data_IF_553174132391
#
_entry.id   IF_553174132391
#
_cell.length_a   1.000
_cell.length_b   1.000
_cell.length_c   1.000
_cell.angle_alpha   90.00
_cell.angle_beta   90.00
_cell.angle_gamma   90.00
#
_symmetry.space_group_name_H-M   'P 1'
#
loop_
_entity.id
_entity.type
_entity.pdbx_description
1 polymer ?
#
# COMPACT_ATOMS: atom_id res chain seq x y z
N UNK A 1 2.14 -6.52 -13.20
CA UNK A 1 0.77 -7.39 -11.77
C UNK A 1 0.44 -6.25 -11.44
N UNK A 2 -1.25 -6.58 -11.76
CA UNK A 2 -2.04 -5.27 -11.12
C UNK A 2 -2.02 -5.14 -9.42
N UNK A 3 -2.09 -3.94 -9.10
CA UNK A 3 -2.52 -3.57 -7.75
C UNK A 3 -3.13 -4.64 -6.69
N UNK A 4 -4.57 -4.93 -7.23
CA UNK A 4 -4.98 -6.01 -6.51
C UNK A 4 -4.33 -7.21 -6.19
N UNK A 5 -4.25 -7.92 -7.24
CA UNK A 5 -3.09 -9.28 -7.33
C UNK A 5 -2.39 -9.03 -6.83
N UNK A 6 -1.30 -7.76 -6.58
CA UNK A 6 0.17 -7.54 -6.11
C UNK A 6 -0.32 -7.54 -4.51
N UNK A 7 -1.52 -7.35 -3.73
CA UNK A 7 -2.30 -7.38 -2.70
C UNK A 7 -2.49 -8.57 -2.55
N UNK A 8 -3.00 -9.52 -3.11
CA UNK A 8 -3.36 -10.78 -2.79
C UNK A 8 -2.22 -11.85 -2.31
N UNK A 9 -1.31 -11.69 -3.39
CA UNK A 9 0.22 -12.14 -3.31
C UNK A 9 1.06 -11.53 -1.90
N UNK A 10 1.38 -10.74 -2.03
CA UNK A 10 1.78 -9.60 -0.51
C UNK A 10 1.09 -10.12 0.50
N UNK A 11 -0.47 -10.03 0.62
CA UNK A 11 -1.15 -10.81 2.08
C UNK A 11 -0.95 -12.53 2.41
N UNK A 12 -0.95 -12.93 1.26
CA UNK A 12 -0.20 -14.68 1.46
C UNK A 12 1.29 -14.54 1.98
N UNK A 13 1.79 -14.08 1.84
CA UNK A 13 3.48 -14.08 1.70
C UNK A 13 3.38 -13.78 3.25
N UNK A 14 3.04 -11.99 3.42
CA UNK A 14 3.14 -11.88 4.48
C UNK A 14 2.28 -12.75 6.27
N UNK A 15 1.17 -13.66 5.71
CA UNK A 15 0.58 -14.58 6.55
C UNK A 15 1.72 -15.82 6.56
N UNK A 16 2.95 -15.91 5.88
CA UNK A 16 3.50 -16.77 6.33
C UNK A 16 4.57 -16.55 7.22
N UNK A 17 5.16 -15.07 6.65
CA UNK A 17 6.22 -14.34 7.53
C UNK A 17 5.69 -14.19 9.13
N UNK A 18 4.43 -14.91 9.04
CA UNK A 18 3.89 -14.09 11.00
C UNK A 18 3.22 -12.98 11.18
N UNK A 19 2.88 -12.26 9.78
CA UNK A 19 2.42 -10.52 10.25
C UNK A 19 1.14 -11.17 11.16
N UNK A 20 0.61 -10.17 12.20
CA UNK A 20 -0.23 -9.98 12.73
C UNK A 20 -1.31 -10.06 12.13
N UNK A 21 -2.73 -10.90 12.58
CA UNK A 21 -3.96 -10.25 11.33
C UNK A 21 -4.44 -8.77 11.17
N UNK A 22 -4.21 -8.39 12.85
CA UNK A 22 -4.29 -6.81 12.45
C UNK A 22 -3.97 -5.86 12.01
N UNK A 23 -2.31 -6.42 11.77
CA UNK A 23 -1.36 -5.68 10.70
C UNK A 23 -2.13 -6.05 9.44
N UNK A 24 -2.09 -7.40 8.91
CA UNK A 24 -2.89 -7.62 7.44
C UNK A 24 -3.77 -7.00 7.46
N UNK A 25 -5.56 -6.58 8.66
CA UNK A 25 -6.47 -5.73 7.71
C UNK A 25 -6.35 -4.18 8.34
N UNK A 26 -5.03 -4.31 8.50
CA UNK A 26 -4.39 -2.41 8.49
C UNK A 26 -4.08 -2.01 6.85
N UNK A 27 -2.98 -3.26 6.30
CA UNK A 27 -2.25 -2.91 4.94
C UNK A 27 -3.07 -3.23 4.14
N UNK A 28 -4.25 -3.93 4.32
CA UNK A 28 -5.35 -4.22 3.67
C UNK A 28 -6.50 -2.82 3.17
N UNK A 29 -6.54 -2.12 4.31
CA UNK A 29 -7.42 -0.89 4.01
C UNK A 29 -5.98 0.12 3.28
N UNK A 30 -4.95 -0.14 3.22
CA UNK A 30 -3.93 0.73 2.78
C UNK A 30 -3.76 0.50 1.57
N UNK A 31 -3.66 -0.59 0.82
CA UNK A 31 -4.04 -1.45 -0.41
C UNK A 31 -5.49 -0.82 -1.01
N UNK A 32 -6.48 -0.76 -0.69
CA UNK A 32 -7.82 -0.91 -1.09
C UNK A 32 -7.73 0.67 -1.57
N UNK A 33 -7.36 1.80 -0.59
CA UNK A 33 -7.28 3.03 -0.94
C UNK A 33 -6.00 3.50 -2.08
N UNK A 34 -4.83 2.87 -2.09
CA UNK A 34 -4.10 2.92 -2.71
C UNK A 34 -4.63 2.77 -4.71
N UNK A 35 -5.54 1.17 -4.88
CA UNK A 35 -6.16 0.64 -5.83
C UNK A 35 -7.38 1.46 -6.12
N UNK A 36 -7.64 2.16 -5.32
CA UNK A 36 -8.76 3.07 -5.47
C UNK A 36 -8.64 4.44 -5.99
N UNK A 37 -7.37 4.85 -5.40
CA UNK A 37 -6.83 6.27 -6.45
C UNK A 37 -6.44 6.31 -7.63
N UNK A 38 -5.57 4.85 -7.64
CA UNK A 38 -4.71 4.86 -9.13
C UNK A 38 -4.98 3.76 -9.98
N UNK A 39 -6.82 3.27 -9.67
CA UNK A 39 -7.58 2.61 -10.42
C UNK A 39 -7.09 0.99 -10.99
N UNK A 40 -6.60 0.12 -10.19
CA UNK A 40 -6.10 -1.15 -10.16
C UNK A 40 -4.88 -0.92 -10.88
N UNK A 41 -4.21 0.21 -11.48
CA UNK A 41 -3.30 -0.30 -12.71
C UNK A 41 -2.02 -1.08 -12.00
N UNK A 42 -1.47 -1.66 -13.04
CA UNK A 42 -0.06 -1.68 -12.82
C UNK A 42 1.09 -1.69 -12.05
N UNK A 43 1.14 -2.03 -10.96
CA UNK A 43 2.47 -2.12 -9.96
C UNK A 43 3.65 -1.19 -9.94
N UNK A 44 3.96 -2.11 -11.55
CA UNK A 44 5.41 -1.29 -12.04
C UNK A 44 5.32 -0.17 -12.34
N UNK A 45 4.08 0.26 -13.19
CA UNK A 45 3.80 1.57 -13.92
C UNK A 45 3.77 3.08 -12.74
N UNK A 46 3.62 2.78 -11.68
CA UNK A 46 3.84 3.47 -10.33
C UNK A 46 5.01 4.62 -10.31
N UNK A 47 5.16 5.53 -10.51
CA UNK A 47 6.69 6.66 -10.26
C UNK A 47 6.03 6.66 -8.98
N UNK A 48 7.46 7.30 -8.25
CA UNK A 48 7.90 8.05 -6.94
C UNK A 48 6.93 9.26 -7.19
N UNK A 49 6.92 10.03 -8.12
CA UNK A 49 6.00 11.36 -8.23
C UNK A 49 5.05 11.12 -8.06
N UNK A 50 3.78 10.24 -8.41
CA UNK A 50 2.67 9.52 -8.26
C UNK A 50 2.30 9.45 -6.80
N UNK A 51 3.27 8.39 -6.05
CA UNK A 51 3.26 8.23 -4.87
C UNK A 51 3.13 9.47 -4.16
N UNK A 52 4.52 10.66 -4.33
CA UNK A 52 4.94 11.70 -3.37
C UNK A 52 3.31 12.46 -3.72
N UNK A 53 2.62 12.40 -4.91
CA UNK A 53 1.10 13.26 -5.03
C UNK A 53 0.03 12.98 -3.85
N UNK A 54 -0.15 11.54 -4.45
CA UNK A 54 -0.98 10.65 -3.19
C UNK A 54 -1.03 11.08 -1.62
N UNK A 55 0.34 10.99 -1.10
CA UNK A 55 0.68 10.90 -0.24
C UNK A 55 0.36 12.67 0.36
N UNK A 56 0.69 13.61 -0.59
CA UNK A 56 0.70 14.86 -0.31
C UNK A 56 -0.71 15.45 -0.15
N UNK A 57 -1.46 14.67 -0.48
CA UNK A 57 -3.18 14.93 -0.77
C UNK A 57 -3.75 14.02 0.58
N UNK A 58 -3.40 13.52 0.80
CA UNK A 58 -3.42 12.41 2.19
C UNK A 58 -2.81 13.39 3.13
N UNK A 59 -1.71 14.12 3.23
CA UNK A 59 -1.42 14.42 4.30
C UNK A 59 -2.53 15.72 4.78
N UNK A 60 -3.51 16.48 3.89
CA UNK A 60 -4.37 17.57 4.10
C UNK A 60 -5.25 16.97 5.52
N UNK A 61 -5.61 15.88 5.39
CA UNK A 61 -6.62 15.14 6.02
C UNK A 61 -6.44 14.06 6.89
N UNK A 62 -4.85 14.08 7.05
CA UNK A 62 -4.48 12.62 7.73
C UNK A 62 -3.47 12.74 9.44
N UNK A 63 -3.56 12.42 10.18
CA UNK A 63 -2.73 12.34 11.34
C UNK A 63 -1.20 12.62 10.86
N UNK A 64 -0.10 12.61 10.78
CA UNK A 64 1.38 12.42 10.83
C UNK A 64 1.35 10.93 11.28
N UNK A 65 0.82 10.37 12.18
CA UNK A 65 0.84 8.73 12.47
C UNK A 65 0.21 8.12 11.80
N UNK A 66 -0.93 8.53 11.06
CA UNK A 66 -2.08 7.71 10.18
C UNK A 66 -0.94 7.89 8.62
N UNK A 67 -0.54 8.73 8.42
CA UNK A 67 0.54 9.20 6.93
C UNK A 67 1.37 8.11 7.06
N UNK A 68 2.28 8.24 8.42
CA UNK A 68 3.32 7.24 8.44
C UNK A 68 3.22 5.95 8.05
N UNK A 69 1.84 5.39 9.03
CA UNK A 69 1.41 3.91 8.41
C UNK A 69 0.87 3.36 6.93
N UNK A 70 0.92 4.76 6.29
CA UNK A 70 0.43 4.15 5.24
C UNK A 70 1.76 4.43 4.14
N UNK A 71 2.63 5.41 4.75
CA UNK A 71 4.25 5.20 3.86
C UNK A 71 4.63 3.67 4.11
N UNK A 72 4.38 3.38 5.36
CA UNK A 72 5.06 2.18 5.93
C UNK A 72 4.46 1.34 5.07
N UNK A 73 3.16 0.63 4.97
CA UNK A 73 2.19 -0.18 4.14
C UNK A 73 2.89 0.11 3.06
N UNK A 74 3.23 1.24 2.00
CA UNK A 74 3.44 1.29 0.83
C UNK A 74 5.15 0.83 0.11
N UNK A 75 6.27 1.17 1.46
CA UNK A 75 7.55 0.57 1.64
C UNK A 75 7.67 -0.57 1.43
N UNK A 76 6.89 -1.25 2.28
CA UNK A 76 7.03 -2.78 2.36
C UNK A 76 6.14 -3.43 1.85
N UNK A 77 5.19 -3.27 0.64
CA UNK A 77 4.67 -3.08 -0.84
C UNK A 77 5.48 -3.52 -1.91
N UNK A 78 6.25 -2.24 -1.73
CA UNK A 78 6.96 -1.95 -2.96
C UNK A 78 8.36 -2.53 -2.75
N UNK A 79 8.58 -2.74 -1.64
CA UNK A 79 10.23 -3.59 -1.44
C UNK A 79 9.97 -5.28 -2.26
N UNK A 80 8.36 -5.91 -1.67
CA UNK A 80 7.84 -7.00 -1.74
C UNK A 80 7.70 -7.07 -3.08
N UNK A 81 7.43 -6.42 -3.81
CA UNK A 81 7.38 -5.71 -5.16
C UNK A 81 8.38 -6.18 -6.53
N UNK A 82 9.69 -5.81 -6.24
CA UNK A 82 10.63 -5.37 -6.66
C UNK A 82 11.53 -6.81 -7.04
#
# INVERSE_FOLDING_TARGET
MLLSRAWEKYESDKKIEGFSPHTLKAYRLQATLLIRHFNDIEIGTLTTEQLKSYLSESSEQLKPSSLAHRIRFMKSLFRWSH
#
